data_IF_768314104597
#
_entry.id   IF_768314104597
#
_cell.length_a   1.000
_cell.length_b   1.000
_cell.length_c   1.000
_cell.angle_alpha   90.00
_cell.angle_beta   90.00
_cell.angle_gamma   90.00
#
_symmetry.space_group_name_H-M   'P 1'
#
loop_
_entity.id
_entity.type
_entity.pdbx_description
1 polymer ?
#
# COMPACT_ATOMS: atom_id res chain seq x y z
N UNK A 1 -13.48 -36.65 38.82
CA UNK A 1 -14.34 -35.59 37.30
C UNK A 1 -13.89 -34.83 37.29
N UNK A 2 -13.86 -33.96 35.42
CA UNK A 2 -13.31 -32.94 34.61
C UNK A 2 -12.45 -31.94 34.69
N UNK A 3 -11.14 -31.92 34.89
CA UNK A 3 -10.36 -30.86 34.33
C UNK A 3 -10.03 -30.77 32.61
N UNK A 4 -10.65 -31.19 31.61
CA UNK A 4 -10.29 -31.05 30.51
C UNK A 4 -11.29 -30.46 29.52
N UNK A 5 -11.52 -28.76 29.77
CA UNK A 5 -12.29 -28.35 28.47
C UNK A 5 -11.79 -26.95 28.39
N UNK A 6 -10.89 -26.45 28.96
CA UNK A 6 -10.47 -25.15 29.12
C UNK A 6 -9.30 -24.51 28.00
N UNK A 7 -8.99 -25.24 27.20
CA UNK A 7 -7.78 -25.42 26.11
C UNK A 7 -7.84 -25.20 24.42
N UNK A 8 -9.28 -25.47 24.44
CA UNK A 8 -9.64 -25.79 23.06
C UNK A 8 -10.23 -24.47 22.75
N UNK A 9 -10.83 -23.39 23.35
CA UNK A 9 -12.09 -22.51 22.77
C UNK A 9 -10.95 -21.01 22.73
N UNK A 10 -9.59 -20.82 23.36
CA UNK A 10 -9.10 -19.85 23.01
C UNK A 10 -8.06 -19.83 22.22
N UNK A 11 -7.93 -21.14 20.96
CA UNK A 11 -6.87 -21.20 19.96
C UNK A 11 -7.82 -20.93 18.63
N UNK A 12 -9.42 -21.34 18.90
CA UNK A 12 -10.26 -20.88 18.00
C UNK A 12 -10.60 -19.61 17.83
N UNK A 13 -10.56 -18.58 18.67
CA UNK A 13 -10.49 -17.10 18.47
C UNK A 13 -9.37 -16.68 17.51
N UNK A 14 -8.29 -16.80 17.71
CA UNK A 14 -6.75 -16.54 16.91
C UNK A 14 -6.88 -16.96 15.71
N UNK A 15 -7.61 -18.31 14.92
CA UNK A 15 -7.42 -18.94 13.61
C UNK A 15 -9.00 -17.58 13.15
N UNK A 16 -9.74 -17.75 13.71
CA UNK A 16 -10.98 -16.61 13.41
C UNK A 16 -10.49 -15.04 12.73
N UNK A 17 -9.64 -14.50 13.67
CA UNK A 17 -9.52 -12.51 13.17
C UNK A 17 -8.72 -13.50 11.95
N UNK A 18 -7.23 -14.22 11.60
CA UNK A 18 -6.69 -14.03 10.58
C UNK A 18 -7.46 -14.39 9.16
N UNK A 19 -8.52 -15.12 9.16
CA UNK A 19 -9.60 -15.49 7.80
C UNK A 19 -10.37 -13.95 7.83
N UNK A 20 -10.69 -13.09 8.45
CA UNK A 20 -11.11 -12.14 8.10
C UNK A 20 -10.73 -10.71 6.82
N UNK A 21 -9.08 -10.56 7.42
CA UNK A 21 -8.23 -9.80 6.79
C UNK A 21 -7.70 -10.32 5.42
N UNK A 22 -7.79 -12.17 5.09
CA UNK A 22 -8.01 -12.41 3.78
C UNK A 22 -9.00 -12.45 2.52
N UNK A 23 -10.05 -12.18 3.16
CA UNK A 23 -11.01 -12.29 2.26
C UNK A 23 -11.31 -10.49 1.75
N UNK A 24 -10.21 -9.61 2.02
CA UNK A 24 -10.51 -8.42 1.65
C UNK A 24 -9.11 -8.43 -0.02
N UNK A 25 -9.33 -9.28 -0.07
CA UNK A 25 -8.08 -9.45 -1.29
C UNK A 25 -8.08 -10.50 -2.35
N UNK A 26 -9.40 -10.61 -2.44
CA UNK A 26 -9.97 -11.75 -3.45
C UNK A 26 -11.68 -11.25 -4.33
N UNK A 27 -11.82 -10.13 -4.52
CA UNK A 27 -13.04 -10.06 -4.93
C UNK A 27 -12.87 -9.32 -6.69
N UNK A 28 -12.74 -10.20 -7.58
CA UNK A 28 -13.36 -9.49 -9.08
C UNK A 28 -14.62 -8.32 -8.86
N UNK A 29 -14.03 -7.36 -8.78
CA UNK A 29 -15.52 -6.52 -9.54
C UNK A 29 -15.87 -6.99 -11.09
N UNK A 30 -16.95 -6.80 -11.48
CA UNK A 30 -18.06 -7.22 -12.19
C UNK A 30 -18.11 -5.61 -13.33
N UNK A 31 -17.04 -5.43 -14.49
CA UNK A 31 -17.68 -4.56 -15.07
C UNK A 31 -18.93 -4.02 -15.57
N UNK A 32 -19.63 -3.71 -14.92
CA UNK A 32 -21.08 -2.91 -15.30
C UNK A 32 -20.88 -1.76 -16.41
N UNK A 33 -20.27 -1.84 -17.43
CA UNK A 33 -20.54 -1.10 -18.43
C UNK A 33 -22.04 -0.37 -18.56
N UNK A 34 -22.27 0.17 -18.15
CA UNK A 34 -23.41 1.32 -18.00
C UNK A 34 -22.98 2.74 -19.17
N UNK A 35 -23.64 2.77 -20.41
CA UNK A 35 -23.06 3.56 -21.54
C UNK A 35 -24.66 4.94 -20.52
N UNK A 36 -24.56 5.58 -19.95
CA UNK A 36 -25.09 6.59 -19.40
C UNK A 36 -24.79 8.07 -20.47
N UNK A 37 -25.93 8.12 -21.19
CA UNK A 37 -26.00 9.10 -22.08
C UNK A 37 -25.99 10.14 -21.27
N UNK A 38 -24.93 11.03 -21.58
CA UNK A 38 -24.73 12.61 -21.14
C UNK A 38 -25.70 13.41 -20.16
N UNK A 39 -25.92 13.67 -19.15
CA UNK A 39 -26.68 14.22 -18.88
C UNK A 39 -25.75 15.63 -18.17
N UNK A 40 -25.61 16.43 -18.61
CA UNK A 40 -24.70 17.53 -18.69
C UNK A 40 -24.34 18.29 -17.07
N UNK A 41 -24.17 17.73 -16.43
CA UNK A 41 -23.87 18.40 -15.40
C UNK A 41 -23.09 19.89 -15.51
N UNK A 42 -23.74 20.78 -14.64
CA UNK A 42 -23.12 22.47 -14.44
C UNK A 42 -21.73 22.38 -14.34
N UNK A 43 -20.91 23.06 -15.02
CA UNK A 43 -19.30 23.23 -15.19
C UNK A 43 -18.98 23.64 -13.51
N UNK A 44 -20.06 24.35 -13.02
CA UNK A 44 -19.87 24.91 -11.29
C UNK A 44 -19.68 23.30 -10.15
N UNK A 45 -20.64 22.68 -10.77
CA UNK A 45 -20.72 21.40 -9.58
C UNK A 45 -19.58 20.60 -9.94
N UNK A 46 -18.92 20.64 -11.21
CA UNK A 46 -17.85 19.59 -11.01
C UNK A 46 -16.41 20.46 -10.93
N UNK A 47 -16.46 21.39 -10.47
CA UNK A 47 -15.55 22.38 -10.11
C UNK A 47 -15.62 22.42 -8.18
N UNK A 48 -17.19 22.24 -8.03
CA UNK A 48 -16.96 22.01 -6.16
C UNK A 48 -16.63 20.67 -6.13
N UNK A 49 -16.84 19.64 -7.28
CA UNK A 49 -16.42 18.13 -6.58
C UNK A 49 -14.94 17.88 -6.47
N UNK A 50 -14.27 18.76 -7.76
CA UNK A 50 -12.81 18.32 -7.53
C UNK A 50 -12.38 18.98 -6.49
N UNK A 51 -12.96 20.46 -6.03
CA UNK A 51 -12.33 21.30 -4.82
C UNK A 51 -12.20 19.68 -3.48
N UNK A 52 -13.70 19.34 -3.33
CA UNK A 52 -14.12 18.03 -2.76
C UNK A 52 -13.07 17.19 -2.68
N UNK A 53 -12.50 16.82 -3.87
CA UNK A 53 -11.83 15.72 -3.27
C UNK A 53 -9.87 15.97 -3.13
N UNK A 54 -9.90 17.54 -3.71
CA UNK A 54 -8.69 17.41 -3.57
C UNK A 54 -8.29 18.35 -1.95
N UNK A 55 -9.27 18.61 -1.25
CA UNK A 55 -9.60 18.76 0.31
C UNK A 55 -9.30 17.22 0.55
N UNK A 56 -10.11 16.25 0.30
CA UNK A 56 -10.06 14.95 1.19
C UNK A 56 -8.46 14.76 0.51
N UNK A 57 -7.81 14.29 -0.38
CA UNK A 57 -6.58 13.88 -0.53
C UNK A 57 -5.80 14.92 0.34
N UNK A 58 -5.55 16.27 0.12
CA UNK A 58 -5.02 16.17 1.43
C UNK A 58 -5.51 16.14 2.94
N UNK A 59 -6.09 15.81 3.43
CA UNK A 59 -6.55 15.40 4.82
C UNK A 59 -6.50 13.73 4.73
N UNK A 60 -6.44 13.12 3.39
CA UNK A 60 -5.34 11.38 4.04
C UNK A 60 -4.04 11.48 4.21
N UNK A 61 -3.22 12.20 3.07
CA UNK A 61 -1.90 12.95 3.35
C UNK A 61 -1.51 13.19 4.49
N UNK A 62 -2.40 14.48 5.63
CA UNK A 62 -2.22 14.76 6.55
C UNK A 62 -2.44 13.40 7.47
N UNK A 63 -3.31 12.64 7.38
CA UNK A 63 -3.55 11.16 8.08
C UNK A 63 -2.47 10.39 8.28
N UNK A 64 -2.25 9.68 6.66
CA UNK A 64 -0.95 9.12 6.42
C UNK A 64 0.60 9.61 7.34
N UNK A 65 0.83 11.06 7.13
CA UNK A 65 1.53 11.68 7.87
C UNK A 65 1.60 11.56 9.41
N UNK A 66 0.66 11.52 9.82
CA UNK A 66 0.41 11.46 11.51
C UNK A 66 0.58 10.15 12.01
N UNK A 67 0.14 9.21 11.32
CA UNK A 67 0.27 7.31 11.22
C UNK A 67 1.81 7.27 11.64
N UNK A 68 2.73 7.96 10.04
CA UNK A 68 3.93 7.65 10.36
C UNK A 68 5.05 8.17 11.94
N UNK A 69 4.35 9.40 12.14
CA UNK A 69 5.04 10.31 12.94
C UNK A 69 4.29 9.68 14.48
N UNK A 70 3.94 8.37 14.98
CA UNK A 70 3.73 7.61 16.04
C UNK A 70 4.59 7.07 16.63
N UNK A 71 5.16 7.09 17.99
CA UNK A 71 6.16 7.05 18.58
C UNK A 71 6.19 5.54 18.69
N UNK A 72 7.49 5.38 18.70
CA UNK A 72 7.97 3.85 19.03
C UNK A 72 7.37 3.48 20.39
N UNK A 73 7.20 2.75 21.50
CA UNK A 73 7.00 1.18 20.52
C UNK A 73 6.16 0.48 19.49
N UNK A 74 5.27 1.44 19.32
CA UNK A 74 4.16 1.29 18.49
C UNK A 74 4.53 0.80 16.75
N UNK A 75 5.95 1.37 16.58
CA UNK A 75 5.77 1.32 15.05
C UNK A 75 6.88 0.24 14.76
N UNK A 76 6.62 -0.74 13.77
CA UNK A 76 6.44 -1.83 13.39
C UNK A 76 5.72 -3.27 14.12
N UNK A 77 4.75 -3.05 15.06
CA UNK A 77 3.71 -3.41 15.36
C UNK A 77 2.79 -4.17 14.39
N UNK A 78 2.52 -5.17 14.15
CA UNK A 78 1.43 -5.90 12.58
C UNK A 78 0.38 -4.59 13.00
N UNK A 79 -0.85 -4.43 14.05
CA UNK A 79 -1.35 -3.75 13.39
C UNK A 79 -0.85 -2.05 13.03
N UNK A 80 0.18 -1.62 13.77
CA UNK A 80 0.68 -0.44 13.20
C UNK A 80 0.70 -0.63 11.87
N UNK A 81 1.41 -2.07 11.29
CA UNK A 81 1.68 -2.48 9.37
C UNK A 81 0.47 -2.21 8.33
N UNK A 82 -0.80 -3.28 9.22
CA UNK A 82 -2.47 -3.05 8.84
C UNK A 82 -2.58 -1.75 8.60
N UNK A 83 -2.74 -0.77 9.30
CA UNK A 83 -3.12 0.54 9.33
C UNK A 83 -2.48 1.14 8.34
N UNK A 84 -0.92 1.10 8.54
CA UNK A 84 -0.51 1.84 7.37
C UNK A 84 -0.65 1.58 6.13
N UNK A 85 -0.87 0.50 5.99
CA UNK A 85 -1.32 -0.50 4.55
C UNK A 85 -2.86 -0.14 3.68
N UNK A 86 -4.02 0.39 5.08
CA UNK A 86 -5.24 0.83 4.80
C UNK A 86 -5.01 2.11 4.49
N UNK A 87 -4.12 3.14 5.34
CA UNK A 87 -3.96 4.60 4.86
C UNK A 87 -3.64 4.94 3.52
N UNK A 88 -2.87 3.37 3.20
CA UNK A 88 -2.38 3.58 1.80
C UNK A 88 -3.15 3.76 0.90
N UNK A 89 -3.83 2.63 0.98
CA UNK A 89 -5.33 1.97 0.17
C UNK A 89 -6.50 3.06 0.44
N UNK A 90 -6.56 3.96 1.25
CA UNK A 90 -7.74 4.78 1.09
C UNK A 90 -6.94 6.29 0.11
N UNK A 91 -6.30 6.46 0.32
CA UNK A 91 -5.47 7.28 -0.27
C UNK A 91 -5.48 7.22 -1.55
N UNK A 92 -4.51 5.62 -2.24
CA UNK A 92 -5.04 5.12 -3.67
C UNK A 92 -6.39 5.35 -4.41
N UNK A 93 -6.88 5.40 -3.74
CA UNK A 93 -8.67 5.08 -3.69
C UNK A 93 -9.30 6.70 -4.07
N UNK A 94 -8.91 7.77 -3.20
CA UNK A 94 -8.73 8.66 -3.64
C UNK A 94 -8.60 10.09 -4.87
N UNK A 95 -6.99 9.04 -4.90
CA UNK A 95 -6.17 9.35 -6.16
C UNK A 95 -6.83 8.68 -7.72
N UNK A 96 -7.24 7.71 -7.20
CA UNK A 96 -8.30 7.04 -8.66
C UNK A 96 -9.30 8.29 -8.71
N UNK A 97 -9.94 8.28 -8.12
CA UNK A 97 -11.71 8.79 -8.14
C UNK A 97 -11.04 10.34 -8.45
N UNK A 98 -9.94 10.99 -8.24
CA UNK A 98 -9.21 11.88 -8.59
C UNK A 98 -8.79 12.08 -10.52
N UNK A 99 -8.88 10.93 -10.73
CA UNK A 99 -7.37 10.71 -12.09
C UNK A 99 -9.22 10.60 -12.65
N UNK A 100 -10.15 9.53 -12.83
CA UNK A 100 -11.15 9.59 -13.19
C UNK A 100 -11.95 10.37 -13.74
N UNK A 101 -12.21 11.47 -12.54
CA UNK A 101 -12.84 12.96 -12.71
C UNK A 101 -11.56 13.71 -13.51
N UNK A 102 -10.21 13.51 -13.91
CA UNK A 102 -9.67 14.75 -14.47
C UNK A 102 -9.94 14.13 -16.29
N UNK A 103 -9.95 12.59 -16.40
CA UNK A 103 -10.03 11.65 -17.32
C UNK A 103 -11.62 12.25 -18.13
N UNK A 104 -12.22 12.28 -17.47
CA UNK A 104 -13.75 12.48 -17.65
C UNK A 104 -13.98 14.31 -18.18
N UNK A 105 -12.94 14.92 -17.55
CA UNK A 105 -12.79 16.29 -18.24
C UNK A 105 -11.89 16.67 -19.69
N UNK A 106 -10.61 16.26 -19.87
CA UNK A 106 -9.96 15.78 -21.28
C UNK A 106 -10.65 15.42 -22.37
N UNK A 107 -11.50 14.11 -21.65
CA UNK A 107 -12.02 13.55 -23.03
C UNK A 107 -13.26 14.57 -23.80
N UNK A 108 -13.93 15.34 -23.06
CA UNK A 108 -14.49 16.91 -23.06
C UNK A 108 -13.90 17.99 -23.92
N UNK A 109 -12.97 18.04 -23.56
CA UNK A 109 -12.04 19.36 -23.66
C UNK A 109 -10.69 18.60 -24.81
N UNK A 110 -10.96 17.57 -25.25
CA UNK A 110 -10.31 17.27 -26.88
C UNK A 110 -8.42 17.64 -26.21
N UNK A 111 -8.10 17.77 -24.96
CA UNK A 111 -6.95 18.05 -24.96
C UNK A 111 -5.96 16.38 -24.65
N UNK A 112 -4.77 16.70 -26.01
CA UNK A 112 -3.68 15.44 -25.26
C UNK A 112 -2.95 16.00 -24.17
N UNK A 113 -2.95 14.21 -23.31
CA UNK A 113 -2.13 14.29 -22.59
C UNK A 113 -1.30 15.45 -22.03
N UNK A 114 -0.90 15.80 -20.76
CA UNK A 114 -0.09 16.94 -20.38
C UNK A 114 1.05 16.34 -20.04
N UNK A 115 2.33 16.84 -19.88
CA UNK A 115 3.28 16.38 -20.00
C UNK A 115 3.58 16.07 -18.27
N UNK A 116 2.66 16.82 -17.52
CA UNK A 116 3.09 16.27 -15.80
C UNK A 116 2.04 15.27 -15.82
N UNK A 117 1.17 14.85 -15.99
CA UNK A 117 -0.17 13.77 -16.34
C UNK A 117 0.86 12.56 -16.55
N UNK A 118 1.67 12.55 -17.74
CA UNK A 118 2.22 11.28 -17.81
C UNK A 118 3.41 10.69 -17.06
N UNK A 119 4.02 11.77 -17.11
CA UNK A 119 4.81 11.95 -15.81
C UNK A 119 4.72 11.43 -14.39
N UNK A 120 3.14 11.71 -13.67
CA UNK A 120 2.79 11.17 -13.03
C UNK A 120 2.54 10.04 -12.71
N UNK A 121 1.96 9.72 -14.63
CA UNK A 121 1.43 8.10 -14.47
C UNK A 121 2.60 6.75 -14.55
N UNK A 122 3.92 7.54 -15.10
CA UNK A 122 4.78 7.06 -14.94
C UNK A 122 5.44 6.34 -13.38
N UNK A 123 5.00 7.08 -12.24
CA UNK A 123 5.52 7.37 -11.10
C UNK A 123 4.77 6.51 -10.42
N UNK A 124 2.98 6.66 -11.31
CA UNK A 124 2.51 5.11 -10.38
C UNK A 124 2.27 3.62 -11.10
N UNK A 125 2.73 3.46 -12.22
CA UNK A 125 4.09 2.72 -12.96
C UNK A 125 4.34 1.75 -12.09
N UNK A 126 5.56 2.54 -11.70
CA UNK A 126 6.84 1.93 -10.84
C UNK A 126 6.11 1.86 -9.46
N UNK A 127 5.11 2.60 -8.66
CA UNK A 127 4.51 2.11 -7.87
C UNK A 127 3.93 0.44 -8.04
N UNK A 128 2.86 -0.23 -9.03
CA UNK A 128 2.36 -0.66 -9.00
C UNK A 128 3.68 -2.26 -9.31
N UNK A 129 4.66 -1.88 -10.08
CA UNK A 129 5.65 -2.44 -10.38
C UNK A 129 6.72 -2.81 -8.70
N UNK A 130 6.60 -1.78 -7.95
CA UNK A 130 7.22 -2.62 -6.63
C UNK A 130 5.95 -3.07 -5.59
N UNK A 131 4.82 -2.67 -5.42
CA UNK A 131 3.91 -3.51 -4.84
C UNK A 131 3.71 -4.95 -5.51
N UNK A 132 3.62 -5.21 -6.92
CA UNK A 132 3.46 -6.54 -7.27
C UNK A 132 4.72 -7.26 -6.60
N UNK A 133 5.79 -6.47 -6.28
CA UNK A 133 6.88 -7.24 -6.16
C UNK A 133 7.27 -7.72 -4.98
N UNK A 134 6.91 -6.64 -3.95
CA UNK A 134 6.21 -6.67 -2.52
C UNK A 134 5.53 -7.73 -2.21
N UNK A 135 3.98 -8.21 -3.56
CA UNK A 135 3.51 -9.06 -2.87
C UNK A 135 3.93 -10.27 -3.00
N UNK A 136 4.64 -10.60 -3.83
CA UNK A 136 5.87 -11.61 -4.16
C UNK A 136 6.84 -11.91 -2.96
N UNK A 137 7.40 -11.24 -2.70
CA UNK A 137 8.44 -10.83 -0.91
C UNK A 137 7.28 -11.57 0.28
N UNK A 138 6.29 -11.12 0.02
CA UNK A 138 4.94 -11.38 1.24
C UNK A 138 4.92 -12.99 1.12
N UNK A 139 4.66 -13.13 0.05
CA UNK A 139 4.31 -14.74 -0.23
C UNK A 139 5.41 -15.72 0.53
N UNK A 140 6.70 -15.06 -0.75
CA UNK A 140 8.00 -16.00 0.20
C UNK A 140 8.65 -15.97 1.64
N UNK A 141 7.97 -14.87 2.04
CA UNK A 141 8.30 -14.66 3.87
C UNK A 141 6.97 -15.63 4.57
N UNK A 142 5.89 -15.76 4.04
CA UNK A 142 4.94 -16.57 4.59
C UNK A 142 5.06 -18.13 4.29
N UNK A 143 5.88 -18.55 2.95
CA UNK A 143 6.48 -19.89 2.77
C UNK A 143 7.76 -20.39 3.66
N UNK A 144 8.26 -19.04 3.71
CA UNK A 144 9.57 -19.38 4.62
C UNK A 144 9.08 -19.63 5.95
N UNK A 145 8.22 -18.80 6.70
CA UNK A 145 7.66 -19.25 8.10
C UNK A 145 7.21 -20.73 8.52
N UNK A 146 6.33 -20.95 7.69
CA UNK A 146 5.96 -22.42 7.58
C UNK A 146 6.52 -23.37 7.44
N UNK A 147 7.64 -23.22 6.62
CA UNK A 147 9.00 -24.24 6.18
C UNK A 147 9.79 -24.20 7.41
N UNK A 148 9.95 -23.27 8.19
CA UNK A 148 10.72 -22.81 9.46
C UNK A 148 9.98 -23.82 11.01
N UNK A 149 8.94 -23.31 10.56
CA UNK A 149 8.02 -23.96 11.60
C UNK A 149 8.07 -25.58 11.65
N UNK A 150 7.98 -26.13 10.61
CA UNK A 150 7.72 -27.40 10.56
C UNK A 150 8.87 -27.85 10.38
N UNK A 151 10.42 -27.73 10.01
CA UNK A 151 11.67 -28.09 10.37
C UNK A 151 11.92 -28.04 11.94
N UNK A 152 12.07 -26.66 12.47
CA UNK A 152 11.55 -26.87 13.94
C UNK A 152 10.73 -28.35 15.19
N UNK A 153 9.29 -27.96 14.08
CA UNK A 153 8.81 -29.23 15.03
C UNK A 153 9.52 -30.60 14.33
N UNK A 154 9.92 -31.03 13.22
CA UNK A 154 10.50 -32.31 13.13
C UNK A 154 12.48 -32.15 13.47
N UNK A 155 12.75 -31.22 14.33
CA UNK A 155 13.98 -31.09 14.68
C UNK A 155 15.02 -31.35 13.28
N UNK A 156 14.50 -30.94 12.13
CA UNK A 156 16.18 -30.84 11.05
C UNK A 156 16.26 -29.73 11.09
N UNK A 157 17.83 -29.68 11.97
CA UNK A 157 18.73 -28.35 11.88
C UNK A 157 18.77 -28.38 10.58
N UNK A 158 19.15 -28.47 9.26
CA UNK A 158 19.31 -28.09 7.91
C UNK A 158 18.43 -27.73 7.20
N UNK A 159 17.28 -27.65 7.75
CA UNK A 159 16.36 -27.63 7.26
C UNK A 159 16.11 -26.23 7.88
N UNK A 160 16.33 -26.04 9.55
CA UNK A 160 16.12 -24.59 9.84
C UNK A 160 16.87 -23.85 9.52
N UNK A 161 18.43 -24.22 9.33
CA UNK A 161 19.24 -23.27 8.95
C UNK A 161 19.01 -22.91 7.11
N UNK A 162 18.40 -23.94 6.23
CA UNK A 162 18.11 -23.02 5.02
C UNK A 162 16.82 -21.74 5.42
N UNK A 163 15.78 -22.53 6.19
CA UNK A 163 14.80 -20.97 6.65
C UNK A 163 15.72 -20.09 6.75
N UNK A 164 16.38 -20.30 7.48
CA UNK A 164 16.83 -18.87 7.95
C UNK A 164 17.77 -18.13 6.89
N UNK A 165 18.67 -18.74 6.33
CA UNK A 165 18.81 -17.66 5.05
C UNK A 165 18.29 -17.64 3.96
N UNK A 166 16.75 -18.14 3.77
CA UNK A 166 15.99 -17.37 2.91
C UNK A 166 15.28 -16.38 3.32
N UNK A 167 15.24 -16.59 4.92
CA UNK A 167 14.66 -15.01 5.76
C UNK A 167 15.39 -13.94 5.75
N UNK A 168 16.95 -14.38 5.35
CA UNK A 168 17.78 -13.39 5.38
C UNK A 168 18.04 -12.27 3.79
N UNK A 169 17.57 -13.39 2.69
CA UNK A 169 17.43 -13.25 1.52
C UNK A 169 16.04 -11.82 1.36
N UNK A 170 15.09 -12.47 2.00
CA UNK A 170 13.39 -11.72 2.08
C UNK A 170 13.99 -10.42 2.85
N UNK A 171 14.57 -10.29 3.80
CA UNK A 171 14.90 -8.73 4.12
C UNK A 171 15.53 -8.22 3.36
N UNK A 172 16.41 -8.55 2.81
CA UNK A 172 17.39 -8.20 1.57
C UNK A 172 16.57 -7.50 0.72
N UNK A 173 15.46 -8.38 0.39
CA UNK A 173 14.90 -8.01 -1.20
C UNK A 173 13.57 -6.68 -0.30
N UNK A 174 13.25 -6.79 0.68
CA UNK A 174 12.46 -5.83 1.37
C UNK A 174 13.50 -4.38 1.44
N UNK A 175 14.46 -4.79 1.34
CA UNK A 175 15.80 -3.28 1.48
C UNK A 175 15.54 -2.78 0.16
N UNK A 176 15.54 -3.33 -0.64
CA UNK A 176 15.20 -2.93 -2.64
C UNK A 176 14.66 -2.21 -2.57
N UNK A 177 13.26 -2.94 -2.05
CA UNK A 177 11.82 -2.30 -2.33
C UNK A 177 12.07 -1.03 -1.98
N UNK A 178 12.27 -0.89 -0.63
CA UNK A 178 12.52 0.59 0.09
C UNK A 178 13.66 1.50 -0.85
N UNK A 179 14.60 1.07 -1.34
CA UNK A 179 14.99 1.80 -2.69
C UNK A 179 14.56 1.93 -3.98
N UNK A 180 14.04 1.07 -4.29
CA UNK A 180 12.92 1.09 -5.11
C UNK A 180 11.61 2.39 -5.34
N UNK A 181 11.22 1.93 -4.56
CA UNK A 181 9.52 2.53 -4.06
C UNK A 181 10.04 4.42 -4.06
N UNK A 182 11.14 4.55 -3.66
CA UNK A 182 11.78 5.88 -3.51
C UNK A 182 12.11 6.48 -4.63
N UNK A 183 12.72 5.77 -5.37
CA UNK A 183 12.87 6.53 -6.63
C UNK A 183 11.52 6.71 -7.16
N UNK A 184 10.59 5.87 -7.53
CA UNK A 184 9.17 6.66 -7.84
C UNK A 184 9.00 7.99 -7.64
N UNK A 185 9.67 8.76 -6.64
CA UNK A 185 9.14 9.92 -5.84
C UNK A 185 9.67 11.41 -6.16
N UNK A 186 10.58 10.77 -7.59
CA UNK A 186 11.72 12.22 -7.73
C UNK A 186 11.21 12.57 -8.31
N UNK A 187 9.77 12.79 -9.40
CA UNK A 187 9.53 13.51 -10.25
C UNK A 187 9.53 14.62 -10.09
N UNK A 188 9.64 15.81 -11.22
CA UNK A 188 9.57 17.56 -11.72
C UNK A 188 8.70 17.66 -11.72
N UNK A 189 7.10 17.08 -11.76
CA UNK A 189 5.93 17.31 -12.22
C UNK A 189 5.18 18.44 -12.16
N UNK A 190 5.60 19.09 -11.26
CA UNK A 190 5.31 20.66 -11.08
C UNK A 190 5.61 21.63 -11.89
N UNK A 191 7.00 21.21 -12.29
CA UNK A 191 7.55 22.03 -13.25
C UNK A 191 7.42 21.79 -14.97
N UNK A 192 6.43 20.82 -14.70
CA UNK A 192 5.80 20.42 -16.58
C UNK A 192 4.57 21.17 -16.54
N UNK A 193 3.85 21.67 -16.00
CA UNK A 193 2.34 22.04 -15.76
C UNK A 193 2.38 23.38 -16.62
N UNK A 194 1.68 24.01 -17.68
CA UNK A 194 1.37 24.78 -18.55
C UNK A 194 0.62 26.15 -17.57
N UNK A 195 -0.08 25.92 -16.89
CA UNK A 195 -0.47 26.87 -16.40
C UNK A 195 -0.53 27.34 -14.63
N UNK A 196 -1.01 27.38 -13.73
CA UNK A 196 -1.56 28.13 -12.28
C UNK A 196 -2.66 27.01 -11.60
N UNK A 197 -3.72 26.22 -12.31
CA UNK A 197 -4.13 25.24 -11.63
C UNK A 197 -3.09 24.27 -12.38
N UNK A 198 -3.01 23.68 -13.47
CA UNK A 198 -1.97 22.52 -13.36
C UNK A 198 -1.40 22.34 -12.39
N UNK A 199 -0.12 23.12 -11.83
CA UNK A 199 0.73 23.58 -11.11
C UNK A 199 0.23 23.52 -9.97
N UNK A 200 -0.77 23.85 -9.61
CA UNK A 200 -1.45 23.43 -8.45
C UNK A 200 -1.68 21.82 -7.65
N UNK A 201 -2.09 21.34 -8.88
CA UNK A 201 -2.85 20.05 -9.19
C UNK A 201 -1.40 18.90 -9.18
N UNK A 202 -0.61 19.21 -9.75
CA UNK A 202 0.50 18.94 -9.87
C UNK A 202 1.42 18.53 -8.57
N UNK A 203 1.45 19.98 -7.95
CA UNK A 203 1.99 20.46 -6.44
C UNK A 203 1.09 19.21 -6.07
N UNK A 204 -0.15 19.22 -5.23
CA UNK A 204 -0.73 17.87 -4.96
C UNK A 204 -0.29 16.71 -4.82
N UNK A 205 -0.60 16.27 -6.27
CA UNK A 205 -0.34 14.68 -6.62
C UNK A 205 1.29 14.42 -6.41
N UNK A 206 2.23 15.29 -6.25
CA UNK A 206 3.43 15.50 -6.03
C UNK A 206 3.43 14.52 -4.51
N UNK A 207 2.69 15.81 -3.32
CA UNK A 207 2.26 15.78 -2.16
C UNK A 207 2.21 14.05 -1.87
N UNK A 208 0.76 13.56 -2.48
CA UNK A 208 0.65 12.38 -2.60
C UNK A 208 1.29 11.38 -2.52
N UNK A 209 2.36 11.37 -3.83
CA UNK A 209 3.37 10.33 -4.26
C UNK A 209 4.46 10.16 -3.25
N UNK A 210 4.83 11.50 -3.17
CA UNK A 210 5.82 11.61 -1.61
C UNK A 210 5.36 10.47 -0.44
N UNK A 211 4.06 11.23 0.30
CA UNK A 211 3.10 10.43 1.47
C UNK A 211 3.78 8.70 1.06
N UNK A 212 2.95 8.34 0.04
CA UNK A 212 2.95 6.98 -0.54
C UNK A 212 4.06 6.58 -0.55
N UNK A 213 5.10 6.66 -0.81
CA UNK A 213 6.23 6.37 -0.80
C UNK A 213 7.37 6.55 0.54
N UNK A 214 6.95 7.37 1.04
CA UNK A 214 7.40 7.58 2.21
C UNK A 214 6.88 6.46 3.35
N UNK A 215 5.26 6.48 3.44
CA UNK A 215 4.75 5.02 4.19
C UNK A 215 4.69 3.63 3.55
N UNK A 216 5.30 3.62 2.37
CA UNK A 216 5.17 2.21 1.84
C UNK A 216 6.70 1.83 2.42
N UNK A 217 7.65 2.46 2.27
CA UNK A 217 9.25 2.40 2.35
C UNK A 217 8.99 1.61 3.86
N UNK A 218 8.27 2.93 5.33
CA UNK A 218 8.05 2.31 6.27
C UNK A 218 7.15 0.96 6.66
N UNK A 219 6.41 0.93 5.77
CA UNK A 219 5.94 -0.66 6.10
C UNK A 219 6.79 -1.69 5.90
N UNK A 220 7.35 -1.25 4.48
CA UNK A 220 8.43 -2.86 3.69
C UNK A 220 9.81 -2.47 5.35
N UNK A 221 9.68 -1.57 6.02
CA UNK A 221 10.83 -1.60 6.93
C UNK A 221 10.41 -2.38 8.21
N UNK A 222 9.02 -2.02 8.46
CA UNK A 222 8.25 -2.64 9.80
C UNK A 222 8.44 -3.90 9.41
N UNK A 223 7.79 -5.17 8.12
CA UNK A 223 7.79 -6.09 7.95
C UNK A 223 9.24 -7.02 8.32
N UNK A 224 10.17 -5.91 7.59
CA UNK A 224 11.91 -6.78 7.83
C UNK A 224 12.35 -6.55 9.14
N UNK A 225 11.72 -5.74 10.07
CA UNK A 225 11.88 -5.34 11.65
C UNK A 225 10.89 -6.56 12.27
N UNK A 226 9.71 -6.94 12.07
CA UNK A 226 9.24 -8.17 12.71
C UNK A 226 9.73 -9.24 11.59
N UNK A 227 10.31 -9.63 10.88
CA UNK A 227 11.32 -10.49 10.63
C UNK A 227 12.20 -10.61 10.88
N UNK A 228 13.04 -10.16 11.31
CA UNK A 228 14.12 -10.26 11.94
C UNK A 228 14.78 -10.76 13.05
N UNK A 229 13.51 -9.90 14.48
CA UNK A 229 13.27 -10.22 15.67
C UNK A 229 12.64 -12.23 15.59
N UNK A 230 12.06 -12.36 14.98
CA UNK A 230 11.53 -13.68 14.74
C UNK A 230 12.52 -15.19 14.73
N UNK A 231 13.61 -14.25 13.73
CA UNK A 231 14.81 -15.37 13.62
C UNK A 231 15.85 -15.31 14.34
N UNK A 232 16.10 -13.79 15.88
CA UNK A 232 16.98 -13.84 17.19
C UNK A 232 16.53 -14.47 18.02
N UNK A 233 14.88 -14.43 17.95
CA UNK A 233 14.32 -15.04 19.42
C UNK A 233 14.65 -16.44 19.56
N UNK A 234 15.16 -17.45 18.73
CA UNK A 234 15.29 -18.50 18.81
C UNK A 234 16.75 -19.37 18.25
N UNK A 235 17.87 -18.28 18.79
CA UNK A 235 19.36 -18.28 19.09
C UNK A 235 19.58 -18.61 20.43
#
# INVERSE_FOLDING_TARGET
>A
MNRGRSYKEEEKTAERDDASCLLLWGGDRPQSVIYSRGSGRRPADREADRRSLLASLEDEIRALRSWQSRPEPESGSPDWICAGLAQIELLHTSLDDLLQLLQAQDTLRHRSSTPWTDRLLDDFLRFADAYGSFRSVLISLKETQFELQTAIRRRDEARVASSIRSQKRIQKDLAKLVVSIREASRSPAPALAADAAEREMAGIMREATAATTMASAAVFLGIRAVSSSASESKR
#
